data_IF_790780533810
#
_entry.id   IF_790780533810
#
_cell.length_a   1.000
_cell.length_b   1.000
_cell.length_c   1.000
_cell.angle_alpha   90.00
_cell.angle_beta   90.00
_cell.angle_gamma   90.00
#
_symmetry.space_group_name_H-M   'P 1'
#
loop_
_entity.id
_entity.type
_entity.pdbx_description
1 polymer ?
#
# COMPACT_ATOMS: atom_id res chain seq x y z
N UNK A 1 18.23 -21.28 13.23
CA UNK A 1 17.22 -20.45 13.94
C UNK A 1 17.45 -19.33 14.01
N UNK A 2 19.01 -18.44 14.99
CA UNK A 2 19.17 -17.12 14.46
C UNK A 2 18.83 -16.37 13.63
N UNK A 3 19.74 -17.32 11.93
CA UNK A 3 20.20 -16.68 10.53
C UNK A 3 18.07 -16.45 10.15
N UNK A 4 17.24 -17.45 10.97
CA UNK A 4 15.78 -17.49 10.01
C UNK A 4 15.42 -16.47 10.74
N UNK A 5 15.02 -15.74 11.78
CA UNK A 5 15.02 -14.49 12.60
C UNK A 5 15.04 -13.48 12.15
N UNK A 6 16.63 -13.25 12.09
CA UNK A 6 17.27 -11.97 11.08
C UNK A 6 17.06 -11.95 9.67
N UNK A 7 16.94 -13.03 8.76
CA UNK A 7 16.01 -12.92 7.37
C UNK A 7 14.34 -12.26 7.53
N UNK A 8 13.91 -13.24 8.70
CA UNK A 8 12.55 -12.38 8.82
C UNK A 8 12.32 -11.29 8.59
N UNK A 9 13.24 -10.62 10.07
CA UNK A 9 13.16 -8.89 10.24
C UNK A 9 13.05 -8.47 9.38
N UNK A 10 14.77 -8.70 8.59
CA UNK A 10 15.04 -7.97 6.76
C UNK A 10 13.57 -7.93 6.40
N UNK A 11 13.01 -9.17 6.01
CA UNK A 11 12.00 -9.45 5.10
C UNK A 11 10.81 -7.95 5.61
N UNK A 12 10.21 -8.41 6.81
CA UNK A 12 9.47 -7.50 7.40
C UNK A 12 9.93 -6.37 7.06
N UNK A 13 11.14 -5.72 7.21
CA UNK A 13 11.44 -4.32 7.20
C UNK A 13 11.34 -3.33 5.25
N UNK A 14 11.85 -4.71 4.59
CA UNK A 14 11.35 -4.19 3.30
C UNK A 14 9.99 -4.05 2.73
N UNK A 15 9.16 -5.49 3.48
CA UNK A 15 7.61 -4.93 3.44
C UNK A 15 6.94 -3.92 4.01
N UNK A 16 7.68 -3.29 5.03
CA UNK A 16 7.37 -1.91 5.71
C UNK A 16 7.58 -0.88 4.73
N UNK A 17 8.71 -0.61 3.81
CA UNK A 17 9.26 -0.12 3.12
C UNK A 17 8.52 0.21 1.92
N UNK A 18 8.15 -1.11 1.74
CA UNK A 18 7.55 -1.29 0.37
C UNK A 18 5.79 -0.79 0.18
N UNK A 19 5.09 -0.83 1.66
CA UNK A 19 4.27 -0.41 2.16
C UNK A 19 4.12 1.26 2.05
N UNK A 20 5.00 1.98 2.98
CA UNK A 20 4.85 3.39 2.74
C UNK A 20 5.26 4.06 1.61
N UNK A 21 5.87 3.25 0.89
CA UNK A 21 5.89 3.44 -1.25
C UNK A 21 4.65 3.77 -1.59
N UNK A 22 4.03 2.35 -1.19
CA UNK A 22 2.16 2.53 -1.91
C UNK A 22 1.56 3.27 -0.94
N UNK A 23 1.77 3.74 0.00
CA UNK A 23 0.83 4.83 0.84
C UNK A 23 1.45 6.29 -0.09
N UNK A 24 2.57 6.68 -0.10
CA UNK A 24 2.96 8.08 -0.86
C UNK A 24 1.97 8.20 -2.38
N UNK A 25 2.09 7.25 -3.27
CA UNK A 25 1.79 6.42 -3.99
C UNK A 25 0.18 6.62 -4.31
N UNK A 26 -0.71 6.48 -3.60
CA UNK A 26 -1.70 6.46 -3.53
C UNK A 26 -2.04 7.57 -2.79
N UNK A 27 -1.72 8.49 -2.08
CA UNK A 27 -1.94 10.20 -1.84
C UNK A 27 -1.51 10.55 -2.96
N UNK A 28 -0.72 10.77 -4.12
CA UNK A 28 -0.08 11.50 -4.95
C UNK A 28 -1.09 10.73 -6.18
N UNK A 29 -1.73 9.62 -6.21
CA UNK A 29 -3.16 9.71 -7.36
C UNK A 29 -4.22 10.35 -6.95
N UNK A 30 -4.47 10.51 -4.94
CA UNK A 30 -5.60 11.34 -4.94
C UNK A 30 -5.83 12.30 -5.13
N UNK A 31 -4.11 13.20 -5.00
CA UNK A 31 -4.49 14.75 -5.49
C UNK A 31 -4.29 15.14 -6.50
N UNK A 32 -3.97 13.86 -7.87
CA UNK A 32 -3.42 13.71 -8.97
C UNK A 32 -5.76 13.86 -9.50
N UNK A 33 -6.22 12.55 -9.16
CA UNK A 33 -7.77 12.74 -9.20
C UNK A 33 -8.60 13.99 -9.03
N UNK A 34 -8.39 14.25 -7.79
CA UNK A 34 -8.82 15.66 -7.24
C UNK A 34 -8.66 16.82 -8.08
N UNK A 35 -7.43 16.95 -8.63
CA UNK A 35 -7.00 18.14 -9.88
C UNK A 35 -7.63 17.75 -11.61
N UNK A 36 -8.17 16.70 -11.82
CA UNK A 36 -8.66 15.99 -12.77
C UNK A 36 -9.97 16.34 -12.59
N UNK A 37 -10.47 15.89 -11.22
CA UNK A 37 -12.14 16.33 -10.85
C UNK A 37 -12.05 17.95 -11.48
N UNK A 38 -11.77 18.69 -11.07
CA UNK A 38 -11.40 20.03 -11.32
C UNK A 38 -11.51 20.88 -12.46
N UNK A 39 -10.43 20.04 -13.33
CA UNK A 39 -10.75 20.55 -14.34
C UNK A 39 -11.44 19.53 -15.43
N UNK A 40 -12.01 18.58 -15.21
CA UNK A 40 -13.69 18.05 -15.61
C UNK A 40 -14.28 18.79 -15.59
N UNK A 41 -14.86 19.49 -13.92
CA UNK A 41 -16.06 20.35 -13.87
C UNK A 41 -15.64 22.25 -14.78
N UNK A 42 -14.34 22.53 -14.90
CA UNK A 42 -14.10 23.86 -15.52
C UNK A 42 -13.80 23.27 -17.26
N UNK A 43 -14.40 22.00 -17.77
CA UNK A 43 -14.83 22.05 -18.96
C UNK A 43 -12.97 21.48 -19.48
N UNK A 44 -12.10 21.82 -18.71
CA UNK A 44 -10.80 21.31 -19.83
C UNK A 44 -10.38 20.21 -19.50
N UNK A 45 -10.70 18.82 -19.40
CA UNK A 45 -10.61 17.38 -19.25
C UNK A 45 -11.92 16.78 -20.03
N UNK A 46 -11.38 15.57 -20.85
CA UNK A 46 -12.56 14.63 -20.83
C UNK A 46 -13.03 14.29 -19.51
N UNK A 47 -14.74 13.43 -19.72
CA UNK A 47 -14.98 12.34 -19.07
C UNK A 47 -13.97 11.23 -19.01
N UNK A 48 -13.38 11.04 -20.27
CA UNK A 48 -12.61 10.06 -20.51
C UNK A 48 -11.12 10.00 -19.35
N UNK A 49 -10.53 11.39 -19.23
CA UNK A 49 -9.71 11.74 -18.85
C UNK A 49 -9.90 11.72 -16.87
N UNK A 50 -11.27 12.01 -16.93
CA UNK A 50 -11.26 11.59 -15.88
C UNK A 50 -11.78 10.28 -14.81
N UNK A 51 -12.18 9.51 -15.85
CA UNK A 51 -12.59 7.65 -15.54
C UNK A 51 -11.36 7.55 -15.26
N UNK A 52 -10.19 7.49 -16.27
CA UNK A 52 -9.01 7.10 -16.42
C UNK A 52 -8.02 7.51 -14.88
N UNK A 53 -7.87 9.18 -14.36
CA UNK A 53 -7.66 9.31 -12.92
C UNK A 53 -8.25 8.44 -11.92
N UNK A 54 -9.39 8.35 -12.20
CA UNK A 54 -10.43 7.28 -10.75
C UNK A 54 -9.44 6.13 -10.81
N UNK A 55 -9.66 5.49 -12.04
CA UNK A 55 -9.28 4.36 -12.16
C UNK A 55 -7.52 3.92 -11.58
N UNK A 56 -6.47 4.89 -12.15
CA UNK A 56 -5.33 5.33 -11.06
C UNK A 56 -5.15 5.43 -10.08
N UNK A 57 -6.33 5.80 -9.29
CA UNK A 57 -6.31 6.21 -7.56
C UNK A 57 -6.63 4.65 -7.26
N UNK A 58 -7.68 4.08 -7.57
CA UNK A 58 -8.64 2.41 -7.50
C UNK A 58 -7.24 1.70 -7.45
N UNK A 59 -6.54 1.96 -8.30
CA UNK A 59 -5.09 0.57 -8.36
C UNK A 59 -4.32 0.78 -7.37
N UNK A 60 -3.77 2.11 -7.01
CA UNK A 60 -3.03 2.46 -5.65
C UNK A 60 -3.37 2.38 -4.47
N UNK A 61 -4.50 1.93 -4.71
CA UNK A 61 -5.25 1.68 -3.09
C UNK A 61 -5.30 0.33 -3.37
N UNK A 62 -5.60 -0.24 -4.42
CA UNK A 62 -5.34 -1.85 -4.05
C UNK A 62 -4.26 -1.72 -3.52
N UNK A 63 -3.21 -1.49 -4.51
CA UNK A 63 -1.43 -1.78 -4.38
C UNK A 63 -1.26 -1.27 -3.04
N UNK A 64 -1.58 -0.35 -2.38
CA UNK A 64 -1.38 -0.27 -0.60
C UNK A 64 -2.07 -1.18 0.30
N UNK A 65 -3.37 -1.67 0.09
CA UNK A 65 -4.16 -2.94 0.57
C UNK A 65 -3.21 -3.97 0.62
N UNK A 66 -2.51 -3.98 -0.52
CA UNK A 66 -1.76 -5.79 -1.28
C UNK A 66 -0.53 -5.80 0.20
N UNK A 67 0.13 -4.40 -0.08
CA UNK A 67 1.26 -4.47 0.51
C UNK A 67 1.10 -4.21 2.45
N UNK A 68 0.33 -3.69 2.55
CA UNK A 68 -0.32 -3.67 4.26
C UNK A 68 -0.88 -5.35 4.83
N UNK A 69 -1.09 -5.75 3.84
CA UNK A 69 -0.89 -7.34 4.43
C UNK A 69 -0.02 -8.87 4.27
N UNK A 70 0.55 -8.10 3.04
CA UNK A 70 1.84 -8.34 3.14
C UNK A 70 2.87 -8.21 4.62
N UNK A 71 2.96 -6.84 4.68
CA UNK A 71 3.42 -6.42 5.66
C UNK A 71 2.94 -7.27 7.51
N UNK A 72 2.01 -7.07 7.47
CA UNK A 72 1.07 -7.48 8.40
C UNK A 72 1.61 -8.97 8.76
N UNK A 73 1.36 -10.03 7.78
CA UNK A 73 2.10 -11.58 7.85
C UNK A 73 3.47 -11.46 8.37
N UNK A 74 4.34 -10.22 7.45
CA UNK A 74 5.79 -10.57 8.20
C UNK A 74 5.79 -10.06 9.25
N UNK A 75 5.01 -9.06 9.91
CA UNK A 75 4.85 -8.88 11.34
C UNK A 75 4.67 -9.36 12.65
N UNK A 76 3.59 -10.68 12.09
CA UNK A 76 3.42 -11.79 12.50
C UNK A 76 3.98 -12.87 12.83
N UNK A 77 4.98 -13.09 11.71
CA UNK A 77 6.09 -13.71 11.77
C UNK A 77 6.66 -13.81 12.39
N UNK A 78 7.53 -12.27 12.62
CA UNK A 78 8.37 -12.07 13.78
C UNK A 78 8.19 -11.81 15.31
N UNK A 79 6.93 -11.66 15.19
CA UNK A 79 6.20 -11.53 16.43
C UNK A 79 6.42 -13.22 17.01
N UNK A 80 5.46 -14.06 16.11
CA UNK A 80 5.95 -15.23 16.18
C UNK A 80 7.49 -15.88 17.10
N UNK A 81 8.31 -15.35 16.20
CA UNK A 81 9.49 -16.15 16.24
C UNK A 81 9.82 -15.51 18.20
N UNK A 82 8.86 -14.17 18.30
CA UNK A 82 9.29 -13.66 19.82
C UNK A 82 8.96 -14.25 21.15
N UNK A 83 7.81 -15.45 20.38
CA UNK A 83 6.80 -16.25 21.32
C UNK A 83 5.65 -15.80 21.28
N UNK A 84 5.27 -15.22 20.69
CA UNK A 84 3.40 -14.31 20.47
C UNK A 84 2.88 -15.39 19.42
N UNK A 85 1.75 -16.04 19.78
CA UNK A 85 0.68 -17.24 19.12
C UNK A 85 0.51 -16.52 17.55
N UNK A 86 0.81 -16.88 16.49
CA UNK A 86 0.61 -16.46 15.06
C UNK A 86 -0.51 -16.55 15.18
N UNK A 87 -1.63 -17.40 15.34
CA UNK A 87 -3.31 -17.05 15.05
C UNK A 87 -3.61 -16.59 16.76
N UNK A 88 -3.95 -15.42 16.74
CA UNK A 88 -5.52 -15.10 18.16
C UNK A 88 -6.30 -16.21 17.79
N UNK A 89 -6.65 -16.70 19.73
CA UNK A 89 -8.12 -16.64 19.84
C UNK A 89 -8.67 -16.04 19.21
#
# INVERSE_FOLDING_TARGET
MYSEIEQAVADMNGQADEFYQADRQEEAMKIAHQLNLRKYEEGLVSAIDLHTSANRLMQARAEKLNARLKYSLKKRLVNYYKGEPFIGE
#
